data_IF_221041047033
#
_entry.id   IF_221041047033
#
_cell.length_a   1.000
_cell.length_b   1.000
_cell.length_c   1.000
_cell.angle_alpha   90.00
_cell.angle_beta   90.00
_cell.angle_gamma   90.00
#
_symmetry.space_group_name_H-M   'P 1'
#
loop_
_entity.id
_entity.type
_entity.pdbx_description
1 polymer ?
#
# COMPACT_ATOMS: atom_id res chain seq x y z
N UNK A 1 0.26 34.38 -60.77
CA UNK A 1 -0.51 34.64 -59.39
C UNK A 1 -1.62 33.42 -59.09
N UNK A 2 -2.30 33.08 -60.19
CA UNK A 2 -3.50 31.92 -59.39
C UNK A 2 -2.54 30.54 -58.80
N UNK A 3 -1.27 30.58 -59.64
CA UNK A 3 -1.05 28.86 -59.31
C UNK A 3 -0.35 28.90 -57.53
N UNK A 4 0.10 29.95 -57.08
CA UNK A 4 0.90 29.93 -55.88
C UNK A 4 -0.48 30.08 -54.47
N UNK A 5 -1.10 30.93 -54.98
CA UNK A 5 -2.81 30.40 -54.09
C UNK A 5 -3.57 29.46 -53.65
N UNK A 6 -3.28 28.47 -55.05
CA UNK A 6 -3.65 26.86 -55.23
C UNK A 6 -2.85 25.96 -54.59
N UNK A 7 -1.37 26.82 -54.42
CA UNK A 7 -0.91 25.29 -53.38
C UNK A 7 -1.26 25.95 -51.97
N UNK A 8 -1.58 27.48 -51.40
CA UNK A 8 -1.49 27.67 -50.05
C UNK A 8 -2.81 27.18 -49.99
N UNK A 9 -3.66 27.15 -50.21
CA UNK A 9 -4.92 26.61 -50.15
C UNK A 9 -5.20 24.87 -50.09
N UNK A 10 -4.16 24.24 -50.67
CA UNK A 10 -3.65 22.18 -51.17
C UNK A 10 -2.79 22.37 -49.39
N UNK A 11 -2.07 23.13 -49.03
CA UNK A 11 -1.24 22.82 -47.91
C UNK A 11 -1.89 23.09 -46.56
N UNK A 12 -3.37 24.06 -46.71
CA UNK A 12 -4.47 24.29 -45.74
C UNK A 12 -5.16 23.09 -45.65
N UNK A 13 -5.80 22.94 -46.67
CA UNK A 13 -6.94 21.80 -46.34
C UNK A 13 -6.03 20.49 -46.03
N UNK A 14 -4.86 20.47 -46.55
CA UNK A 14 -3.86 19.11 -45.86
C UNK A 14 -3.83 19.11 -44.50
N UNK A 15 -3.23 20.15 -43.94
CA UNK A 15 -3.27 20.62 -42.36
C UNK A 15 -4.30 20.43 -41.42
N UNK A 16 -5.32 20.85 -41.90
CA UNK A 16 -6.73 20.96 -41.52
C UNK A 16 -7.00 19.53 -41.59
N UNK A 17 -7.03 18.26 -42.63
CA UNK A 17 -7.23 16.68 -42.43
C UNK A 17 -6.75 16.26 -41.81
N UNK A 18 -5.46 16.30 -41.64
CA UNK A 18 -4.29 15.86 -40.77
C UNK A 18 -4.87 16.35 -39.18
N UNK A 19 -5.00 17.47 -38.56
CA UNK A 19 -5.55 17.84 -37.51
C UNK A 19 -7.01 17.21 -37.16
N UNK A 20 -7.43 16.63 -38.21
CA UNK A 20 -9.23 17.13 -37.73
C UNK A 20 -8.97 14.93 -37.83
N UNK A 21 -7.84 13.98 -38.55
CA UNK A 21 -7.71 13.02 -38.11
C UNK A 21 -6.68 12.87 -36.92
N UNK A 22 -6.17 13.77 -36.50
CA UNK A 22 -5.62 13.74 -35.39
C UNK A 22 -6.72 13.91 -33.83
N UNK A 23 -7.54 14.57 -33.91
CA UNK A 23 -8.57 15.03 -32.96
C UNK A 23 -9.35 13.34 -33.16
N UNK A 24 -9.94 12.81 -34.36
CA UNK A 24 -10.44 11.34 -34.31
C UNK A 24 -10.28 10.50 -34.07
N UNK A 25 -8.84 10.53 -34.28
CA UNK A 25 -8.28 9.22 -33.78
C UNK A 25 -8.15 8.89 -32.56
N UNK A 26 -8.41 10.35 -31.44
CA UNK A 26 -8.58 9.86 -30.41
C UNK A 26 -9.84 9.67 -29.88
N UNK A 27 -10.16 9.12 -29.49
CA UNK A 27 -11.45 7.78 -28.64
C UNK A 27 -12.93 7.02 -30.08
N UNK A 28 -12.27 6.25 -29.99
CA UNK A 28 -13.32 5.04 -29.91
C UNK A 28 -12.62 4.24 -28.81
N UNK A 29 -12.58 4.44 -27.66
CA UNK A 29 -12.39 3.95 -26.50
C UNK A 29 -13.06 2.59 -26.39
N UNK A 30 -13.10 1.24 -26.49
CA UNK A 30 -13.76 0.17 -26.55
C UNK A 30 -14.77 0.21 -25.13
N UNK A 31 -16.10 -0.04 -25.13
CA UNK A 31 -16.88 0.37 -23.71
C UNK A 31 -16.04 -0.69 -22.83
N UNK A 32 -15.99 -0.13 -21.44
CA UNK A 32 -15.18 -1.17 -20.44
C UNK A 32 -15.63 -2.05 -20.04
N UNK A 33 -17.23 -2.40 -20.78
CA UNK A 33 -17.68 -3.27 -20.53
C UNK A 33 -17.45 -4.80 -21.87
N UNK A 34 -16.62 -4.29 -22.53
CA UNK A 34 -15.48 -4.86 -23.66
C UNK A 34 -14.11 -5.56 -22.80
N UNK A 35 -14.17 -5.43 -21.49
CA UNK A 35 -12.97 -5.55 -21.03
C UNK A 35 -13.91 -7.12 -20.06
N UNK A 36 -13.08 -8.10 -20.75
CA UNK A 36 -13.35 -9.25 -19.88
C UNK A 36 -12.64 -9.57 -18.32
N UNK A 37 -13.53 -9.79 -16.76
CA UNK A 37 -13.29 -10.44 -16.16
C UNK A 37 -13.68 -11.81 -15.75
N UNK A 38 -12.13 -11.96 -14.72
CA UNK A 38 -12.41 -13.36 -14.46
C UNK A 38 -11.91 -13.50 -12.69
N UNK A 39 -12.61 -14.30 -11.94
CA UNK A 39 -12.02 -15.01 -10.72
C UNK A 39 -10.70 -15.26 -10.59
N UNK A 40 -9.64 -15.22 -9.87
CA UNK A 40 -8.49 -15.76 -9.45
C UNK A 40 -8.81 -16.76 -9.19
N UNK A 41 -7.85 -18.42 -9.31
CA UNK A 41 -8.33 -19.53 -8.83
C UNK A 41 -7.89 -19.31 -7.69
N UNK A 42 -6.78 -18.66 -7.25
CA UNK A 42 -6.37 -18.50 -5.50
C UNK A 42 -6.12 -17.27 -5.13
N UNK A 43 -6.46 -16.59 -3.75
CA UNK A 43 -6.25 -15.87 -3.28
C UNK A 43 -4.98 -15.39 -2.82
N UNK A 44 -4.63 -16.24 -2.11
CA UNK A 44 -2.84 -16.50 -1.13
C UNK A 44 -2.25 -16.80 -1.68
N UNK A 45 -1.07 -16.66 -2.26
CA UNK A 45 0.15 -17.80 -2.82
C UNK A 45 0.24 -18.85 -1.46
N UNK A 46 1.16 -19.81 -1.47
CA UNK A 46 1.45 -20.88 -0.70
C UNK A 46 2.07 -20.85 0.69
N UNK A 47 3.05 -19.69 0.41
CA UNK A 47 3.65 -19.12 1.33
C UNK A 47 2.88 -17.83 2.22
N UNK A 48 2.16 -17.10 1.60
CA UNK A 48 1.15 -16.21 2.27
C UNK A 48 0.17 -17.08 3.25
N UNK A 49 -0.70 -18.25 2.58
CA UNK A 49 -1.74 -19.22 3.28
C UNK A 49 -0.81 -19.54 4.27
N UNK A 50 0.77 -20.75 4.15
CA UNK A 50 1.32 -21.26 5.05
C UNK A 50 1.36 -20.06 6.43
N UNK A 51 1.33 -18.83 6.54
CA UNK A 51 2.70 -17.51 7.48
C UNK A 51 1.00 -17.57 7.55
N UNK A 52 0.14 -16.92 7.61
CA UNK A 52 -1.70 -16.87 8.13
C UNK A 52 -1.81 -18.18 8.70
N UNK A 53 -1.83 -19.03 8.39
CA UNK A 53 -2.27 -20.77 9.42
C UNK A 53 -1.42 -20.34 10.39
N UNK A 54 0.03 -19.93 10.78
CA UNK A 54 0.53 -20.36 12.14
C UNK A 54 0.71 -18.66 12.62
N UNK A 55 0.27 -17.38 11.59
CA UNK A 55 -0.17 -16.26 12.41
C UNK A 55 -1.51 -16.07 13.12
N UNK A 56 -2.29 -16.66 12.40
CA UNK A 56 -3.77 -16.90 13.14
C UNK A 56 -3.27 -17.54 14.82
N UNK A 57 -2.59 -18.50 14.56
CA UNK A 57 -2.08 -19.78 16.22
C UNK A 57 -1.69 -18.46 17.34
N UNK A 58 -0.47 -17.61 16.94
CA UNK A 58 -0.19 -17.02 17.24
C UNK A 58 -0.40 -15.72 17.45
N UNK A 59 -1.67 -15.39 17.30
CA UNK A 59 -2.96 -13.92 18.13
C UNK A 59 -4.07 -14.28 18.99
N UNK A 60 -4.46 -13.55 19.86
CA UNK A 60 -5.17 -13.70 20.73
C UNK A 60 -6.73 -13.36 19.92
N UNK A 61 -7.66 -13.93 19.39
CA UNK A 61 -8.75 -13.16 18.49
C UNK A 61 -10.14 -12.56 19.22
N UNK A 62 -9.52 -12.68 20.78
CA UNK A 62 -10.08 -11.59 21.84
C UNK A 62 -9.64 -10.15 21.50
N UNK A 63 -8.41 -9.85 21.15
CA UNK A 63 -7.47 -8.55 21.21
C UNK A 63 -7.13 -7.89 19.97
N UNK A 64 -6.84 -9.77 18.89
CA UNK A 64 -6.68 -8.27 17.36
C UNK A 64 -7.31 -9.31 16.46
N UNK A 65 -7.42 -8.82 15.38
CA UNK A 65 -7.83 -9.91 14.08
C UNK A 65 -6.23 -9.34 13.03
N UNK A 66 -6.21 -10.41 11.91
CA UNK A 66 -5.26 -10.38 10.99
C UNK A 66 -6.50 -10.25 9.31
N UNK A 67 -5.86 -8.98 8.90
CA UNK A 67 -6.54 -8.33 7.43
C UNK A 67 -4.93 -8.85 6.48
N UNK A 68 -5.56 -9.84 5.20
CA UNK A 68 -4.76 -9.94 4.18
C UNK A 68 -5.23 -9.17 3.03
N UNK A 69 -4.33 -8.51 2.36
CA UNK A 69 -3.81 -8.55 1.35
C UNK A 69 -3.91 -6.75 1.21
N UNK A 70 -4.63 -6.11 2.00
CA UNK A 70 -4.86 -4.65 2.22
C UNK A 70 -4.18 -3.97 1.76
N UNK A 71 -4.83 -3.18 1.12
CA UNK A 71 -3.91 -1.88 0.02
C UNK A 71 -3.74 -0.86 1.16
N UNK A 72 -2.38 -0.84 1.12
CA UNK A 72 -1.37 0.72 1.66
C UNK A 72 -2.72 2.27 2.24
N UNK A 73 -2.90 2.72 0.59
CA UNK A 73 -3.87 3.69 0.67
C UNK A 73 -4.96 3.73 1.65
N UNK A 74 -5.16 2.18 1.96
CA UNK A 74 -6.41 1.75 2.43
C UNK A 74 -6.19 2.29 4.28
N UNK A 75 -4.75 2.42 4.49
CA UNK A 75 -4.33 2.64 6.04
C UNK A 75 -3.45 3.62 6.72
N UNK A 76 -2.70 4.00 5.25
CA UNK A 76 -1.83 5.50 4.97
C UNK A 76 -2.45 6.24 4.15
N UNK A 77 -2.50 7.38 4.71
CA UNK A 77 -2.36 8.58 3.72
C UNK A 77 -1.75 9.60 3.67
N UNK A 78 -1.30 10.42 2.53
CA UNK A 78 0.06 11.48 2.54
C UNK A 78 -0.69 12.81 3.42
N UNK A 79 0.09 13.52 3.61
CA UNK A 79 0.05 15.01 4.71
C UNK A 79 -1.03 15.41 4.03
N UNK A 80 -1.67 16.08 4.70
CA UNK A 80 -2.37 16.87 3.96
C UNK A 80 -1.40 18.36 3.68
N UNK A 81 -2.14 18.76 2.45
CA UNK A 81 -0.92 19.83 1.67
C UNK A 81 -1.68 20.96 0.61
N UNK A 82 -1.53 22.04 0.80
CA UNK A 82 -2.04 23.04 -0.38
C UNK A 82 -1.73 22.43 -1.60
N UNK A 83 -0.95 21.63 -1.77
CA UNK A 83 -0.63 21.09 -3.51
C UNK A 83 -1.35 20.08 -3.58
N UNK A 84 -2.08 20.04 -4.72
CA UNK A 84 -3.17 18.82 -5.08
C UNK A 84 -2.28 18.19 -5.70
N UNK A 85 -1.51 18.67 -6.37
CA UNK A 85 -0.69 17.50 -7.48
C UNK A 85 0.17 16.95 -6.82
N UNK A 86 0.97 17.50 -5.61
CA UNK A 86 1.88 17.07 -4.50
C UNK A 86 1.04 15.65 -3.78
N UNK A 87 -0.02 16.02 -3.15
CA UNK A 87 -0.72 15.21 -2.60
C UNK A 87 -1.09 13.65 -3.84
N UNK A 88 -1.58 14.32 -4.96
CA UNK A 88 -1.75 13.20 -6.10
C UNK A 88 -1.11 12.23 -6.34
N UNK A 89 0.49 12.84 -6.04
CA UNK A 89 1.73 12.13 -6.60
C UNK A 89 2.47 11.54 -5.30
N UNK A 90 1.81 11.69 -4.57
CA UNK A 90 2.38 10.96 -3.05
C UNK A 90 1.36 9.70 -3.08
N UNK A 91 -0.27 9.93 -2.96
CA UNK A 91 -0.93 9.06 -3.06
C UNK A 91 -1.12 7.89 -4.06
N UNK A 92 -0.58 8.17 -5.03
CA UNK A 92 -0.46 7.97 -6.32
C UNK A 92 0.74 6.54 -6.52
N UNK A 93 1.96 7.22 -5.32
CA UNK A 93 2.78 6.15 -4.99
C UNK A 93 2.35 4.76 -4.21
N UNK A 94 1.32 4.81 -3.23
CA UNK A 94 0.95 3.73 -2.28
C UNK A 94 -0.04 3.17 -2.73
N UNK A 95 -0.77 3.74 -3.82
CA UNK A 95 -2.32 3.27 -4.33
C UNK A 95 -2.70 2.11 -4.80
N UNK A 96 -1.22 1.26 -5.25
CA UNK A 96 -1.31 0.23 -6.03
C UNK A 96 -0.39 -0.65 -5.50
N UNK A 97 -0.05 -0.81 -4.05
CA UNK A 97 0.82 -1.29 -3.22
C UNK A 97 -0.50 -1.77 -2.01
N UNK A 98 0.01 -2.61 -1.71
CA UNK A 98 -0.61 -4.14 -0.62
C UNK A 98 0.49 -4.31 0.52
N UNK A 99 0.20 -4.59 1.53
CA UNK A 99 0.39 -5.15 2.89
C UNK A 99 0.30 -6.48 2.52
N UNK A 100 1.09 -7.78 2.91
CA UNK A 100 0.61 -8.98 3.09
C UNK A 100 -0.78 -9.19 4.16
N UNK A 101 -0.22 -8.74 5.07
CA UNK A 101 -1.03 -8.84 6.31
C UNK A 101 -0.99 -7.40 7.18
N UNK A 102 -1.89 -7.01 7.91
CA UNK A 102 -2.13 -6.16 8.87
C UNK A 102 -2.98 -6.33 9.78
N UNK A 103 -2.34 -6.82 11.60
CA UNK A 103 -3.20 -6.41 12.42
C UNK A 103 -3.66 -5.71 13.06
N UNK A 104 -5.32 -5.59 13.39
CA UNK A 104 -5.43 -4.59 13.82
C UNK A 104 -6.05 -5.44 14.98
N UNK A 105 -6.59 -4.15 15.95
CA UNK A 105 -7.23 -4.17 17.32
C UNK A 105 -8.40 -4.88 17.10
N UNK A 106 -9.01 -6.06 18.20
CA UNK A 106 -10.18 -6.45 17.31
C UNK A 106 -11.41 -5.55 18.16
N UNK A 107 -11.15 -4.81 18.77
CA UNK A 107 -12.40 -4.19 19.34
C UNK A 107 -12.75 -2.52 18.30
N UNK A 108 -11.82 -1.99 17.79
CA UNK A 108 -11.58 -1.02 17.27
C UNK A 108 -11.28 -0.78 15.69
N UNK A 109 -10.76 -1.91 15.27
CA UNK A 109 -10.09 -2.32 13.95
C UNK A 109 -8.38 -1.42 13.70
N UNK A 110 -8.46 -0.13 14.46
CA UNK A 110 -7.67 0.48 14.47
C UNK A 110 -6.20 -0.45 13.95
N UNK A 111 -5.45 -0.46 13.07
CA UNK A 111 -4.35 -1.03 12.65
C UNK A 111 -3.36 -0.52 13.89
N UNK A 112 -2.15 -1.85 13.77
CA UNK A 112 -1.28 -2.19 15.44
C UNK A 112 0.01 -2.44 14.68
N UNK A 113 -0.22 -3.10 13.90
CA UNK A 113 1.03 -3.18 12.78
C UNK A 113 0.80 -4.21 11.52
N UNK A 114 1.85 -3.76 10.17
CA UNK A 114 1.61 -4.61 9.27
C UNK A 114 2.99 -5.61 8.56
N UNK A 115 2.31 -6.35 8.01
CA UNK A 115 3.44 -7.89 8.26
C UNK A 115 3.69 -7.71 6.04
N UNK A 116 5.18 -7.99 5.95
CA UNK A 116 5.01 -8.15 4.74
C UNK A 116 6.25 -9.60 4.54
N UNK A 117 5.80 -10.70 3.56
CA UNK A 117 6.43 -11.70 3.34
C UNK A 117 7.51 -11.17 2.21
N UNK A 118 8.78 -11.33 2.09
CA UNK A 118 9.98 -10.77 1.32
C UNK A 118 10.07 -12.16 0.95
N UNK A 119 9.92 -12.38 -0.40
CA UNK A 119 10.28 -13.40 -1.16
C UNK A 119 12.27 -13.06 -1.43
N UNK A 120 13.08 -14.28 -2.00
CA UNK A 120 14.30 -14.16 -2.25
C UNK A 120 14.93 -13.58 -3.94
N UNK A 121 13.52 -13.37 -4.91
CA UNK A 121 13.86 -13.60 -6.04
C UNK A 121 14.67 -11.97 -6.58
N UNK A 122 14.84 -12.26 -7.87
CA UNK A 122 15.95 -11.33 -8.19
C UNK A 122 15.20 -9.60 -8.50
N UNK A 123 16.06 -8.61 -8.51
CA UNK A 123 15.98 -7.33 -8.75
C UNK A 123 16.28 -6.30 -7.58
N UNK A 124 17.46 -6.61 -7.14
CA UNK A 124 18.34 -5.53 -5.54
C UNK A 124 17.68 -4.07 -5.75
N UNK A 125 18.16 -3.49 -7.25
CA UNK A 125 18.02 -2.17 -7.25
C UNK A 125 16.36 -1.64 -7.47
N UNK A 126 15.47 -2.25 -7.56
CA UNK A 126 14.01 -1.61 -7.57
C UNK A 126 13.44 -2.22 -6.42
N UNK A 127 13.87 -3.22 -6.06
CA UNK A 127 13.51 -3.79 -4.77
C UNK A 127 13.94 -2.61 -3.58
N UNK A 128 14.74 -2.55 -3.29
CA UNK A 128 15.64 -1.30 -2.49
C UNK A 128 15.06 -0.17 -2.30
N UNK A 129 14.18 0.51 -3.81
CA UNK A 129 13.76 1.46 -3.52
C UNK A 129 12.01 1.56 -3.12
N UNK A 130 11.61 0.45 -3.91
CA UNK A 130 9.78 0.15 -3.13
C UNK A 130 10.22 -0.26 -1.65
N UNK A 131 11.20 -1.18 -1.44
CA UNK A 131 10.93 -1.01 -0.13
C UNK A 131 11.38 0.08 1.08
N UNK A 132 12.06 0.36 0.43
CA UNK A 132 12.94 1.90 1.34
C UNK A 132 11.18 2.97 1.40
N UNK A 133 10.72 3.00 0.06
CA UNK A 133 9.47 3.61 0.03
C UNK A 133 8.50 3.54 1.28
N UNK A 134 8.11 2.03 1.33
CA UNK A 134 7.13 1.63 1.88
C UNK A 134 7.78 1.53 3.56
N UNK A 135 9.01 1.38 4.14
CA UNK A 135 9.52 2.12 5.31
C UNK A 135 9.12 2.86 5.69
N UNK A 136 9.99 4.01 5.10
CA UNK A 136 9.32 5.52 5.36
C UNK A 136 7.92 5.74 5.02
N UNK A 137 7.10 5.02 4.48
CA UNK A 137 5.24 5.56 4.65
C UNK A 137 5.02 4.82 6.32
N UNK A 138 5.86 3.33 6.33
CA UNK A 138 5.01 2.91 7.40
C UNK A 138 5.73 4.35 9.03
N UNK A 139 6.83 4.34 8.63
CA UNK A 139 7.47 5.35 9.76
C UNK A 139 7.06 6.52 10.27
N UNK A 140 6.52 7.19 9.26
CA UNK A 140 5.73 8.63 9.01
C UNK A 140 4.34 8.26 9.51
N UNK A 141 3.64 7.18 9.40
CA UNK A 141 2.45 6.56 9.87
C UNK A 141 2.78 6.53 11.00
N UNK A 142 3.73 6.43 12.35
CA UNK A 142 4.29 5.13 13.14
C UNK A 142 3.58 3.59 13.03
N UNK A 143 3.08 3.10 12.23
CA UNK A 143 3.05 1.89 11.81
C UNK A 143 4.01 0.78 11.80
N UNK A 144 4.08 0.23 12.87
CA UNK A 144 5.23 -0.65 12.91
C UNK A 144 5.17 -2.14 11.52
N UNK A 145 6.19 -2.20 11.31
CA UNK A 145 5.78 -3.05 9.65
C UNK A 145 7.10 -3.90 10.05
N UNK A 146 6.68 -5.33 9.98
CA UNK A 146 7.81 -6.41 10.14
C UNK A 146 7.59 -7.13 8.85
N UNK A 147 8.80 -7.28 8.09
CA UNK A 147 9.90 -8.19 7.31
C UNK A 147 9.90 -9.46 7.40
N UNK A 148 9.02 -10.44 7.06
CA UNK A 148 9.72 -11.70 7.35
C UNK A 148 9.63 -12.77 5.81
N UNK A 149 11.19 -13.38 6.11
CA UNK A 149 11.30 -13.91 4.75
C UNK A 149 10.20 -15.10 4.30
N UNK A 150 9.96 -14.85 2.70
CA UNK A 150 8.60 -15.51 2.89
C UNK A 150 9.11 -17.39 2.59
N UNK A 151 8.12 -18.20 3.34
CA UNK A 151 9.12 -19.89 3.37
C UNK A 151 8.07 -20.44 2.99
N UNK A 152 8.45 -21.89 2.61
CA UNK A 152 7.23 -22.96 2.42
C UNK A 152 6.26 -23.10 3.49
N UNK A 153 7.06 -22.95 4.81
CA UNK A 153 6.32 -23.28 5.89
C UNK A 153 7.35 -22.40 7.17
N UNK A 154 6.46 -22.36 8.29
CA UNK A 154 6.67 -21.88 9.57
C UNK A 154 7.03 -22.36 10.46
N UNK A 155 7.38 -22.36 11.65
CA UNK A 155 7.28 -22.10 12.90
C UNK A 155 6.94 -21.47 13.62
N UNK A 156 5.97 -22.16 14.93
CA UNK A 156 5.34 -21.46 15.28
C UNK A 156 5.48 -20.16 16.56
N UNK A 157 6.67 -20.79 17.09
CA UNK A 157 7.63 -20.23 18.04
C UNK A 157 8.56 -18.75 17.48
N UNK A 158 8.71 -18.96 16.27
CA UNK A 158 9.67 -18.15 15.17
C UNK A 158 8.33 -17.29 14.81
N UNK A 159 7.64 -17.28 14.69
CA UNK A 159 6.42 -16.18 13.98
C UNK A 159 5.87 -15.59 15.84
N UNK A 160 5.57 -16.07 16.45
CA UNK A 160 4.89 -15.12 17.89
C UNK A 160 6.05 -14.33 18.05
N UNK A 161 7.55 -15.06 17.89
CA UNK A 161 8.54 -14.15 18.32
C UNK A 161 8.77 -12.61 18.07
N UNK A 162 8.53 -12.71 16.58
CA UNK A 162 8.56 -11.86 15.60
C UNK A 162 7.59 -10.57 15.84
N UNK A 163 6.18 -11.19 16.04
CA UNK A 163 5.14 -10.84 16.02
C UNK A 163 5.15 -9.74 17.33
N UNK A 164 5.51 -10.50 18.43
CA UNK A 164 5.70 -9.71 20.05
C UNK A 164 6.77 -8.78 19.46
N UNK A 165 7.92 -8.57 18.78
CA UNK A 165 8.99 -7.64 18.78
C UNK A 165 7.85 -6.21 18.36
N UNK A 166 7.62 -6.91 16.97
CA UNK A 166 6.65 -5.60 15.95
C UNK A 166 5.62 -5.25 17.15
N UNK A 167 4.60 -5.59 17.90
CA UNK A 167 4.17 -5.05 19.29
C UNK A 167 4.77 -4.39 20.54
N UNK A 168 6.11 -4.80 20.78
CA UNK A 168 6.77 -3.71 21.44
C UNK A 168 6.83 -2.42 20.60
N UNK A 169 7.17 -2.72 19.70
CA UNK A 169 8.27 -1.64 18.74
C UNK A 169 7.05 -0.60 19.01
N UNK A 170 5.93 -1.06 18.23
CA UNK A 170 4.33 -0.03 17.98
C UNK A 170 4.30 0.30 19.89
N UNK A 171 4.53 -0.05 20.74
CA UNK A 171 4.31 0.65 22.03
C UNK A 171 5.45 1.19 22.54
N UNK A 172 6.48 1.02 22.00
CA UNK A 172 7.55 2.31 22.22
C UNK A 172 7.41 3.43 21.13
N UNK A 173 7.07 3.50 19.96
CA UNK A 173 6.26 4.33 19.08
C UNK A 173 5.32 5.57 19.35
N UNK A 174 4.17 4.66 20.00
CA UNK A 174 2.92 5.26 20.72
C UNK A 174 3.50 5.92 22.26
N UNK A 175 4.41 5.75 22.59
CA UNK A 175 5.40 6.25 24.07
C UNK A 175 5.42 7.33 24.02
N UNK A 176 6.77 7.64 22.94
CA UNK A 176 7.52 8.27 22.25
C UNK A 176 6.62 9.88 21.69
N UNK A 177 5.58 9.41 20.69
CA UNK A 177 4.80 10.53 20.47
C UNK A 177 3.78 10.69 21.20
N UNK A 178 3.68 10.52 22.20
CA UNK A 178 2.46 10.23 23.54
C UNK A 178 3.42 11.62 24.75
N UNK A 179 4.94 11.15 24.78
CA UNK A 179 5.54 12.16 25.53
C UNK A 179 5.83 13.57 24.53
N UNK A 180 5.91 13.51 23.30
CA UNK A 180 6.18 14.34 22.73
C UNK A 180 4.71 15.53 22.46
N UNK A 181 3.72 14.78 22.77
CA UNK A 181 2.68 15.53 22.57
C UNK A 181 1.82 16.16 23.79
N UNK A 182 2.69 15.10 25.11
CA UNK A 182 1.74 15.59 26.43
C UNK A 182 2.97 16.93 27.59
N UNK A 183 2.44 17.85 26.34
CA UNK A 183 2.20 19.18 27.35
C UNK A 183 0.76 19.34 27.72
N UNK A 184 0.12 18.66 27.73
CA UNK A 184 -1.46 18.72 28.39
C UNK A 184 -2.07 17.27 29.25
N UNK A 185 -1.95 17.76 30.35
CA UNK A 185 -2.15 16.72 30.97
C UNK A 185 -3.35 15.69 30.52
N UNK A 186 -3.13 14.19 29.91
CA UNK A 186 -3.83 12.96 30.05
C UNK A 186 -3.60 11.91 30.79
N UNK A 187 -4.08 11.48 32.00
CA UNK A 187 -4.06 10.19 32.65
C UNK A 187 -3.94 9.31 31.62
N UNK A 188 -2.78 8.32 31.40
CA UNK A 188 -2.18 7.44 31.14
C UNK A 188 -2.82 5.93 31.57
N UNK A 189 -3.84 5.08 31.08
CA UNK A 189 -3.82 3.54 31.44
C UNK A 189 -3.29 2.76 30.81
N UNK A 190 -2.43 1.78 31.74
CA UNK A 190 -1.57 1.03 31.72
C UNK A 190 -1.46 0.23 30.32
N UNK A 191 -0.41 -0.12 29.73
CA UNK A 191 0.41 -0.71 28.46
C UNK A 191 -0.24 -2.27 28.67
N UNK A 192 -0.39 -2.56 30.41
CA UNK A 192 -0.61 -4.18 30.70
C UNK A 192 -1.87 -4.86 29.58
N UNK A 193 -2.48 -3.85 29.40
CA UNK A 193 -3.70 -4.25 28.63
C UNK A 193 -3.49 -5.23 27.51
N UNK A 194 -2.54 -5.13 26.70
CA UNK A 194 -2.74 -5.36 25.03
C UNK A 194 -1.40 -6.83 25.05
N UNK A 195 -1.06 -7.26 26.54
CA UNK A 195 -0.64 -8.84 27.00
C UNK A 195 -1.36 -9.75 27.40
N UNK A 196 -1.52 -10.94 26.39
CA UNK A 196 -2.13 -12.02 27.15
C UNK A 196 -3.95 -11.80 27.58
#
# INVERSE_FOLDING_TARGET
MTMEWTIIFAVLIFIVLFFLKSIASNSARKPDSALGYRKKKTFFTQAERSFLGVLDQCIDPAKHRVFGKVRVADIVEPNPTKNRSEWSRAFGKIKAKHFDYVICAADTLKPVCAIELDDKSHSQKKRQQRDQLLESVCNDADLPLIRVPAKRSYKLEEVKALVMKGFDSACYGYKKNSVDRCSSKIKTRSVLQYFW
#
